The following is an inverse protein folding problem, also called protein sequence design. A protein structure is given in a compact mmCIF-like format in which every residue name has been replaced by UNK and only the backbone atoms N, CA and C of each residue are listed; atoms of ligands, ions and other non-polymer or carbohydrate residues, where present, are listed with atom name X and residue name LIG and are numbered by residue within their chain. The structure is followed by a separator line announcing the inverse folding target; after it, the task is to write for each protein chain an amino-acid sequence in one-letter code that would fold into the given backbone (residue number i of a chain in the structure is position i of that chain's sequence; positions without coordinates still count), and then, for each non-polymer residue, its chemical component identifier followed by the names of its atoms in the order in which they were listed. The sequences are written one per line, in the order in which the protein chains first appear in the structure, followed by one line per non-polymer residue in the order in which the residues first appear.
data_IF_982262587733
#
_entry.id   IF_982262587733
#
_cell.length_a   1.000
_cell.length_b   1.000
_cell.length_c   1.000
_cell.angle_alpha   90.00
_cell.angle_beta   90.00
_cell.angle_gamma   90.00
#
_symmetry.space_group_name_H-M   'P 1'
#
loop_
_entity.id
_entity.type
_entity.pdbx_description
1 polymer ?
#
# COMPACT_ATOMS: atom_id res chain seq x y z
N UNK A 1 -2.80 -43.25 5.02
CA UNK A 1 -2.96 -43.03 6.25
C UNK A 1 -3.93 -42.05 6.97
N UNK A 2 -3.78 -40.96 6.14
CA UNK A 2 -4.00 -39.37 6.20
C UNK A 2 -5.79 -39.38 6.15
N UNK A 3 -5.99 -39.88 5.06
CA UNK A 3 -7.26 -39.36 3.93
C UNK A 3 -8.40 -40.34 4.58
N UNK A 4 -7.70 -41.33 5.78
CA UNK A 4 -9.07 -42.66 6.49
C UNK A 4 -9.00 -41.82 7.53
N UNK A 5 -8.32 -41.41 8.03
CA UNK A 5 -8.50 -40.76 9.84
C UNK A 5 -9.07 -39.34 9.61
N UNK A 6 -9.01 -38.61 8.15
CA UNK A 6 -9.51 -37.32 7.91
C UNK A 6 -11.36 -37.66 7.58
N UNK A 7 -11.15 -38.71 6.79
CA UNK A 7 -12.91 -39.01 6.58
C UNK A 7 -13.79 -39.42 7.56
N UNK A 8 -13.08 -40.46 8.68
CA UNK A 8 -13.61 -40.84 10.21
C UNK A 8 -13.65 -39.71 11.19
N UNK A 9 -13.07 -38.69 11.12
CA UNK A 9 -12.68 -36.86 11.83
C UNK A 9 -13.88 -36.04 11.20
N UNK A 10 -14.07 -36.34 9.97
CA UNK A 10 -15.68 -35.62 9.72
C UNK A 10 -16.65 -36.15 9.67
N UNK A 11 -16.91 -37.28 10.08
CA UNK A 11 -17.83 -37.33 10.32
C UNK A 11 -18.51 -37.99 11.98
N UNK A 12 -17.09 -37.92 12.64
CA UNK A 12 -17.13 -38.37 14.11
C UNK A 12 -18.14 -36.78 14.81
N UNK A 13 -18.85 -37.45 15.85
CA UNK A 13 -19.16 -36.75 16.95
C UNK A 13 -18.30 -35.81 17.49
N UNK A 14 -17.94 -35.03 18.61
CA UNK A 14 -17.25 -34.06 19.20
C UNK A 14 -16.22 -35.46 20.29
N UNK A 15 -16.86 -36.18 20.79
CA UNK A 15 -16.39 -37.78 21.87
C UNK A 15 -15.29 -38.39 20.54
N UNK A 16 -16.13 -39.00 19.75
CA UNK A 16 -15.37 -40.08 18.88
C UNK A 16 -13.81 -38.97 18.20
N UNK A 17 -14.17 -37.52 18.20
CA UNK A 17 -13.35 -36.76 17.37
C UNK A 17 -12.21 -36.97 18.64
N UNK A 18 -11.89 -36.67 19.58
CA UNK A 18 -11.08 -36.23 20.62
C UNK A 18 -10.26 -38.12 20.16
N UNK A 19 -10.99 -39.12 20.62
CA UNK A 19 -10.25 -40.22 20.57
C UNK A 19 -9.45 -40.72 18.86
N UNK A 20 -10.03 -39.94 17.91
CA UNK A 20 -9.44 -40.61 16.66
C UNK A 20 -8.39 -39.34 16.42
N UNK A 21 -8.59 -37.95 17.45
CA UNK A 21 -7.29 -37.32 17.64
C UNK A 21 -6.29 -37.73 18.34
N UNK A 22 -6.23 -38.33 19.26
CA UNK A 22 -5.24 -39.04 20.06
C UNK A 22 -4.45 -40.42 19.32
N UNK A 23 -5.32 -41.30 18.41
CA UNK A 23 -4.95 -41.75 18.37
C UNK A 23 -4.30 -41.60 16.90
N UNK A 24 -4.70 -40.76 16.14
CA UNK A 24 -3.50 -40.03 15.01
C UNK A 24 -2.43 -39.63 15.50
N UNK A 25 -2.12 -38.31 16.77
CA UNK A 25 -1.00 -38.07 17.93
C UNK A 25 -0.16 -39.39 17.46
N UNK A 26 -0.67 -40.21 18.51
CA UNK A 26 0.33 -41.57 18.80
C UNK A 26 0.34 -42.25 17.47
N UNK A 27 0.24 -42.25 16.39
CA UNK A 27 0.93 -42.70 15.16
C UNK A 27 1.41 -41.93 14.53
N UNK A 28 1.51 -40.64 14.69
CA UNK A 28 2.01 -39.65 13.44
C UNK A 28 3.24 -39.24 13.94
N UNK A 29 3.02 -38.83 15.82
CA UNK A 29 4.04 -37.95 16.51
C UNK A 29 3.32 -36.55 16.25
N UNK A 30 2.58 -35.84 15.63
CA UNK A 30 2.37 -34.90 15.52
C UNK A 30 1.43 -34.17 17.26
N UNK A 31 1.97 -33.06 17.19
CA UNK A 31 1.18 -32.19 17.78
C UNK A 31 -0.28 -31.73 17.91
N UNK A 32 -1.07 -31.94 19.05
CA UNK A 32 -3.01 -31.80 19.13
C UNK A 32 -3.51 -30.85 18.06
N UNK A 33 -2.98 -30.08 18.01
CA UNK A 33 -2.85 -28.47 17.19
C UNK A 33 -3.12 -28.83 15.86
N UNK A 34 -1.56 -29.07 15.40
CA UNK A 34 -1.14 -29.40 13.99
C UNK A 34 -1.80 -30.69 13.33
N UNK A 35 -2.04 -31.77 13.79
CA UNK A 35 -3.20 -32.93 13.88
C UNK A 35 -4.34 -32.46 13.34
N UNK A 36 -4.70 -31.89 14.49
CA UNK A 36 -6.38 -31.22 14.59
C UNK A 36 -6.44 -30.51 12.79
N UNK A 37 -5.23 -29.68 12.70
CA UNK A 37 -5.95 -28.93 11.31
C UNK A 37 -5.36 -29.63 10.26
N UNK A 38 -4.73 -30.49 10.20
CA UNK A 38 -4.31 -31.44 9.26
C UNK A 38 -5.98 -32.33 8.93
N UNK A 39 -6.21 -32.57 9.85
CA UNK A 39 -7.19 -34.10 9.87
C UNK A 39 -8.90 -32.79 9.74
N UNK A 40 -8.81 -31.40 9.34
CA UNK A 40 -9.79 -30.35 9.54
C UNK A 40 -9.68 -29.97 7.84
N UNK A 41 -8.36 -30.11 7.62
CA UNK A 41 -8.16 -29.44 6.23
C UNK A 41 -8.43 -30.09 5.22
N UNK A 42 -9.71 -29.35 4.59
CA UNK A 42 -10.46 -30.35 3.66
C UNK A 42 -9.42 -29.88 2.62
N UNK A 43 -9.17 -31.22 1.32
CA UNK A 43 -8.23 -31.20 0.69
C UNK A 43 -9.34 -30.37 -0.38
N UNK A 44 -8.99 -29.16 -0.41
CA UNK A 44 -8.99 -28.19 -1.55
C UNK A 44 -8.12 -29.04 -2.89
N UNK A 45 -8.71 -29.54 -3.47
CA UNK A 45 -8.24 -30.22 -4.45
C UNK A 45 -8.33 -28.25 -4.90
N UNK A 46 -7.33 -27.99 -5.60
CA UNK A 46 -7.39 -26.68 -6.05
C UNK A 46 -8.19 -27.08 -7.77
N UNK A 47 -9.96 -27.09 -7.52
CA UNK A 47 -10.59 -26.50 -8.90
C UNK A 47 -10.16 -25.12 -8.24
N UNK A 48 -9.40 -24.54 -9.00
CA UNK A 48 -9.13 -23.26 -9.39
C UNK A 48 -10.67 -22.38 -9.82
N UNK A 49 -11.34 -22.12 -9.36
CA UNK A 49 -12.60 -21.44 -9.26
C UNK A 49 -12.58 -20.17 -10.92
N UNK A 50 -12.19 -20.85 -11.77
CA UNK A 50 -12.27 -20.56 -13.60
C UNK A 50 -13.87 -19.40 -13.63
N UNK A 51 -14.21 -18.92 -12.41
CA UNK A 51 -15.36 -17.74 -12.19
C UNK A 51 -14.82 -16.73 -11.54
N UNK A 52 -14.07 -15.63 -12.16
CA UNK A 52 -13.63 -14.62 -11.66
C UNK A 52 -15.01 -14.47 -10.73
N UNK A 53 -14.94 -14.16 -9.24
CA UNK A 53 -16.13 -13.20 -8.69
C UNK A 53 -16.50 -11.96 -9.56
N UNK A 54 -17.70 -11.79 -9.99
CA UNK A 54 -17.99 -10.66 -10.74
C UNK A 54 -18.07 -9.35 -9.76
N UNK A 55 -17.15 -9.00 -10.08
CA UNK A 55 -16.30 -7.47 -9.29
C UNK A 55 -17.51 -6.42 -10.35
N UNK A 56 -18.40 -6.25 -9.43
CA UNK A 56 -19.17 -4.87 -9.64
C UNK A 56 -18.32 -4.18 -10.63
N UNK A 57 -18.10 -3.91 -11.17
CA UNK A 57 -17.63 -2.73 -11.77
C UNK A 57 -18.66 -1.53 -11.78
N UNK A 58 -17.87 -1.10 -10.85
CA UNK A 58 -18.58 0.41 -10.29
C UNK A 58 -18.27 1.78 -11.72
N UNK A 59 -19.51 1.90 -12.00
CA UNK A 59 -18.98 2.93 -13.30
C UNK A 59 -17.89 4.29 -12.73
N UNK A 60 -16.92 4.08 -13.61
CA UNK A 60 -15.81 5.14 -12.93
C UNK A 60 -16.19 6.44 -13.44
N UNK A 61 -16.37 7.31 -12.24
CA UNK A 61 -16.92 8.50 -13.00
C UNK A 61 -15.88 9.80 -13.59
N UNK A 62 -14.96 9.24 -13.06
CA UNK A 62 -13.46 9.73 -13.62
C UNK A 62 -12.87 8.73 -14.98
N UNK A 63 -13.28 9.01 -16.54
CA UNK A 63 -12.81 8.17 -17.39
C UNK A 63 -11.32 8.09 -17.74
N UNK A 64 -10.74 7.79 -18.87
CA UNK A 64 -9.67 7.26 -18.55
C UNK A 64 -9.08 8.89 -19.78
N UNK A 65 -10.24 9.35 -20.27
CA UNK A 65 -9.52 11.06 -20.94
C UNK A 65 -9.63 11.83 -20.04
N UNK A 66 -9.89 11.58 -19.06
CA UNK A 66 -9.87 12.87 -17.63
C UNK A 66 -8.78 12.38 -16.96
N UNK A 67 -7.89 11.15 -17.16
CA UNK A 67 -6.86 10.73 -16.36
C UNK A 67 -5.59 11.31 -17.41
N UNK A 68 -5.69 10.93 -18.61
CA UNK A 68 -4.57 11.35 -19.68
C UNK A 68 -4.42 13.19 -19.09
N UNK A 69 -5.14 14.10 -19.48
CA UNK A 69 -5.07 15.43 -19.08
C UNK A 69 -4.74 15.77 -17.61
N UNK A 70 -5.33 15.14 -16.80
CA UNK A 70 -4.77 15.17 -15.21
C UNK A 70 -3.35 15.00 -15.62
N UNK A 71 -2.67 13.87 -16.20
CA UNK A 71 -1.43 13.58 -16.07
C UNK A 71 -0.58 14.65 -17.08
N UNK A 72 -0.74 14.57 -18.02
CA UNK A 72 -0.25 16.12 -19.01
C UNK A 72 0.00 17.50 -18.31
N UNK A 73 -1.46 18.07 -17.43
CA UNK A 73 -1.18 19.00 -16.08
C UNK A 73 0.18 18.85 -15.13
N UNK A 74 -0.08 17.02 -14.74
CA UNK A 74 0.87 16.75 -13.80
C UNK A 74 2.55 16.87 -13.78
N UNK A 75 3.04 16.17 -15.32
CA UNK A 75 3.94 16.91 -16.08
C UNK A 75 4.32 17.64 -16.44
N UNK A 76 3.31 18.95 -16.83
CA UNK A 76 3.43 20.23 -16.99
C UNK A 76 4.17 20.85 -15.68
N UNK A 77 3.65 20.67 -14.69
CA UNK A 77 3.95 20.86 -13.17
C UNK A 77 4.93 20.23 -12.30
N UNK A 78 6.30 19.78 -13.00
CA UNK A 78 7.06 18.95 -12.07
C UNK A 78 6.87 17.76 -11.71
N UNK A 79 5.63 17.10 -11.51
CA UNK A 79 4.91 16.03 -10.68
C UNK A 79 4.95 16.75 -9.25
N UNK A 80 4.62 17.85 -9.10
CA UNK A 80 3.77 18.32 -7.90
C UNK A 80 3.15 17.16 -7.11
N UNK A 81 2.98 17.42 -5.62
CA UNK A 81 1.63 16.93 -5.17
C UNK A 81 0.94 17.23 -4.99
N UNK A 82 -0.21 16.09 -4.86
CA UNK A 82 -1.63 16.16 -5.25
C UNK A 82 -2.87 16.96 -4.81
N UNK A 83 -2.28 17.56 -3.42
CA UNK A 83 -3.00 18.65 -2.72
C UNK A 83 -2.34 20.28 -3.43
N UNK A 84 -1.00 20.01 -3.81
CA UNK A 84 -1.17 22.07 -4.62
C UNK A 84 -1.78 21.05 -5.91
N UNK A 85 -1.72 19.88 -6.62
CA UNK A 85 -2.26 19.99 -8.08
C UNK A 85 -3.36 20.84 -8.04
N UNK A 86 -4.44 20.29 -6.92
CA UNK A 86 -6.09 20.68 -7.18
C UNK A 86 -5.91 22.53 -6.61
N UNK A 87 -5.00 23.07 -5.90
CA UNK A 87 -4.93 24.44 -6.32
C UNK A 87 -4.27 24.81 -7.25
N UNK A 88 -3.16 24.25 -8.09
CA UNK A 88 -2.93 25.02 -9.53
C UNK A 88 -3.61 24.75 -10.73
N UNK A 89 -4.72 23.20 -10.61
CA UNK A 89 -5.32 23.35 -11.96
C UNK A 89 -6.18 24.50 -12.35
N UNK A 90 -7.19 25.12 -11.20
CA UNK A 90 -7.79 26.13 -12.09
C UNK A 90 -6.79 27.58 -12.71
N UNK A 91 -6.09 27.58 -11.90
CA UNK A 91 -4.83 28.77 -12.61
C UNK A 91 -4.16 28.53 -14.18
N UNK A 92 -3.48 27.30 -13.89
CA UNK A 92 -3.14 26.49 -14.97
C UNK A 92 -4.27 26.45 -16.32
N UNK A 93 -5.03 26.15 -16.24
CA UNK A 93 -6.28 25.65 -16.91
C UNK A 93 -6.08 27.11 -17.78
N UNK A 94 -6.92 28.54 -16.67
CA UNK A 94 -6.94 29.47 -17.18
C UNK A 94 -5.74 30.20 -18.41
N UNK A 95 -4.74 29.39 -17.61
CA UNK A 95 -2.80 30.00 -18.30
C UNK A 95 -3.31 29.16 -19.80
N UNK A 96 -3.66 28.10 -20.21
CA UNK A 96 -3.45 27.20 -21.21
C UNK A 96 -4.65 27.36 -21.79
N UNK A 97 -5.72 27.85 -21.35
CA UNK A 97 -6.67 28.12 -22.66
C UNK A 97 -6.21 30.17 -23.32
N UNK A 98 -5.38 30.75 -22.30
CA UNK A 98 -4.89 32.19 -22.88
C UNK A 98 -4.00 31.92 -24.06
N UNK A 99 -2.88 30.96 -23.83
CA UNK A 99 -2.11 30.49 -24.90
C UNK A 99 -2.20 30.00 -26.11
N UNK A 100 -4.08 29.03 -25.92
CA UNK A 100 -4.42 28.02 -26.64
C UNK A 100 -3.64 26.85 -27.34
N UNK A 101 -2.85 26.49 -26.22
CA UNK A 101 -1.77 25.62 -26.56
C UNK A 101 -2.15 24.20 -26.19
N UNK A 102 -3.39 24.11 -25.86
CA UNK A 102 -4.63 22.86 -24.88
C UNK A 102 -5.93 22.68 -25.38
N UNK A 103 -6.52 22.07 -26.11
CA UNK A 103 -7.61 21.85 -26.21
C UNK A 103 -8.41 21.18 -25.29
N UNK A 104 -9.08 21.53 -23.90
CA UNK A 104 -9.84 20.86 -23.19
C UNK A 104 -11.13 21.23 -23.46
N UNK A 105 -11.97 19.76 -23.34
CA UNK A 105 -13.25 19.76 -23.58
C UNK A 105 -14.20 20.37 -21.85
N UNK A 106 -15.02 21.25 -22.49
CA UNK A 106 -15.59 21.98 -21.46
C UNK A 106 -16.23 20.90 -20.28
N UNK A 107 -16.59 19.68 -20.07
CA UNK A 107 -17.05 18.21 -19.23
C UNK A 107 -16.17 18.29 -18.82
N UNK A 108 -14.17 17.85 -19.12
CA UNK A 108 -13.22 17.59 -18.38
C UNK A 108 -12.57 18.65 -17.48
N UNK A 109 -12.72 20.04 -18.03
CA UNK A 109 -12.56 20.96 -17.15
C UNK A 109 -13.77 21.40 -15.80
N UNK A 110 -14.97 20.86 -16.25
CA UNK A 110 -15.61 20.84 -14.96
C UNK A 110 -15.37 19.81 -13.69
N UNK A 111 -15.20 18.23 -14.47
CA UNK A 111 -14.08 17.19 -13.43
C UNK A 111 -13.46 17.61 -13.12
N UNK A 112 -12.42 18.29 -14.02
CA UNK A 112 -10.93 18.96 -12.73
C UNK A 112 -10.99 19.73 -12.02
N UNK A 113 -12.22 21.11 -12.11
CA UNK A 113 -12.26 21.45 -11.14
C UNK A 113 -12.48 21.11 -10.23
N UNK A 114 -13.98 20.21 -9.83
CA UNK A 114 -14.48 19.11 -8.78
C UNK A 114 -13.74 18.25 -8.29
N UNK A 115 -12.46 17.85 -8.89
CA UNK A 115 -11.95 17.21 -8.19
C UNK A 115 -11.30 16.93 -7.26
N UNK A 116 -10.80 16.18 -6.25
CA UNK A 116 -10.42 16.25 -4.65
C UNK A 116 -9.22 15.82 -4.91
N UNK A 117 -8.19 16.29 -4.36
CA UNK A 117 -6.69 15.48 -3.97
C UNK A 117 -6.62 13.87 -3.69
N UNK A 118 -7.24 13.49 -2.66
CA UNK A 118 -7.93 12.34 -2.59
C UNK A 118 -7.59 11.34 -3.96
N UNK A 119 -8.68 11.94 -4.94
CA UNK A 119 -8.96 11.20 -5.88
C UNK A 119 -7.41 11.45 -7.37
N UNK A 120 -7.45 12.60 -7.14
CA UNK A 120 -5.99 13.11 -7.87
C UNK A 120 -4.80 12.14 -7.88
N UNK A 121 -5.07 11.72 -6.35
CA UNK A 121 -3.34 10.46 -6.05
C UNK A 121 -4.21 9.26 -5.83
N UNK A 122 -5.38 8.58 -5.89
CA UNK A 122 -5.49 7.36 -6.68
C UNK A 122 -5.82 7.27 -8.28
N UNK A 123 -5.49 8.11 -8.77
CA UNK A 123 -5.56 8.34 -10.43
C UNK A 123 -4.34 8.17 -10.85
N UNK A 124 -3.15 9.28 -10.40
CA UNK A 124 -1.48 9.06 -10.27
C UNK A 124 -0.95 8.04 -9.76
N UNK A 125 -1.56 7.57 -8.67
CA UNK A 125 -0.43 6.14 -8.17
C UNK A 125 -0.11 5.19 -9.67
N UNK A 126 -1.44 4.74 -10.25
CA UNK A 126 -0.53 3.55 -11.22
C UNK A 126 0.42 4.18 -12.10
N UNK A 127 0.38 5.58 -12.20
CA UNK A 127 1.64 6.54 -13.13
C UNK A 127 3.09 6.38 -12.42
N UNK A 128 2.88 6.78 -11.18
CA UNK A 128 3.88 7.32 -10.49
C UNK A 128 4.55 5.78 -10.14
N UNK A 129 3.89 4.50 -9.96
CA UNK A 129 4.08 3.37 -9.61
C UNK A 129 5.31 2.97 -11.57
N UNK A 130 4.82 3.26 -12.51
CA UNK A 130 5.44 2.89 -13.91
C UNK A 130 6.81 4.12 -13.66
N UNK A 131 6.46 5.09 -13.04
CA UNK A 131 7.75 6.04 -12.97
C UNK A 131 8.92 5.67 -12.29
N UNK A 132 8.58 4.94 -11.41
CA UNK A 132 9.44 4.14 -10.62
C UNK A 132 10.19 5.29 -9.47
N UNK A 133 9.52 6.50 -9.39
CA UNK A 133 9.94 7.57 -8.66
C UNK A 133 9.75 6.94 -6.43
N UNK A 134 10.93 6.03 -6.38
CA UNK A 134 11.20 5.88 -5.38
C UNK A 134 11.89 6.76 -4.73
N UNK A 135 11.67 6.96 -3.58
CA UNK A 135 12.20 8.26 -2.11
C UNK A 135 13.44 7.89 -2.19
N UNK A 136 14.32 8.37 -2.91
CA UNK A 136 15.42 8.87 -2.91
C UNK A 136 16.24 10.11 -1.55
N UNK A 137 16.07 9.26 -0.04
CA UNK A 137 16.50 10.15 0.84
C UNK A 137 18.09 10.34 -0.18
N UNK A 138 18.57 11.50 -0.56
CA UNK A 138 19.71 12.11 -1.23
C UNK A 138 20.56 11.59 0.38
N UNK A 139 20.62 11.81 0.98
CA UNK A 139 21.36 11.83 2.31
C UNK A 139 21.11 9.85 2.77
N UNK A 140 21.85 9.52 2.58
CA UNK A 140 22.60 7.88 3.71
C UNK A 140 22.76 8.63 4.86
N UNK A 141 21.64 8.03 6.25
CA UNK A 141 22.10 8.34 7.31
C UNK A 141 22.99 8.44 7.49
N UNK A 142 24.33 9.00 7.92
CA UNK A 142 25.40 8.79 8.15
C UNK A 142 25.52 8.49 9.79
N UNK A 143 25.27 7.17 10.13
CA UNK A 143 25.60 6.89 11.66
C UNK A 143 26.59 7.08 12.19
N UNK A 144 27.71 7.24 11.15
CA UNK A 144 29.51 7.96 11.92
C UNK A 144 29.61 9.02 12.22
N UNK A 145 28.39 10.23 11.74
CA UNK A 145 28.35 11.38 11.85
C UNK A 145 27.92 11.55 13.40
N UNK A 146 26.56 10.92 13.33
CA UNK A 146 25.62 10.96 14.83
C UNK A 146 26.62 10.71 16.07
N UNK A 147 27.94 9.59 15.89
CA UNK A 147 28.38 9.35 16.98
C UNK A 147 29.43 9.59 17.08
N UNK A 148 29.68 10.90 16.42
CA UNK A 148 30.70 12.07 16.30
C UNK A 148 30.80 13.14 16.95
N UNK A 149 29.37 13.73 17.00
CA UNK A 149 28.76 14.95 17.06
C UNK A 149 27.79 14.64 18.57
N UNK A 150 28.54 14.85 19.52
CA UNK A 150 27.82 14.57 20.33
C UNK A 150 26.34 15.22 20.97
N UNK A 151 24.89 15.13 20.63
CA UNK A 151 24.09 15.27 20.32
C UNK A 151 23.77 15.79 21.97
N UNK A 152 23.74 16.80 22.70
CA UNK A 152 23.55 17.14 24.11
C UNK A 152 22.36 17.63 24.08
N UNK A 153 21.47 16.55 24.83
CA UNK A 153 20.16 17.01 25.32
C UNK A 153 20.36 17.88 26.33
N UNK A 154 19.05 19.22 26.96
CA UNK A 154 18.93 19.88 27.31
C UNK A 154 19.57 20.00 29.26
N UNK A 155 19.82 18.57 29.63
CA UNK A 155 19.88 18.01 31.13
C UNK A 155 21.71 18.21 30.90
N UNK A 156 22.71 18.06 29.69
CA UNK A 156 23.83 17.38 29.99
C UNK A 156 24.86 18.63 29.68
N UNK A 157 24.21 20.16 29.97
CA UNK A 157 25.05 21.31 29.26
C UNK A 157 25.58 21.14 31.12
N UNK A 158 25.75 20.82 32.09
CA UNK A 158 26.44 21.67 32.96
C UNK A 158 27.47 21.10 33.46
N UNK A 159 28.29 20.78 32.49
CA UNK A 159 29.80 20.44 32.31
C UNK A 159 30.59 21.17 31.45
N UNK A 160 30.54 22.22 31.19
CA UNK A 160 30.96 23.17 30.23
C UNK A 160 31.76 24.06 30.68
N UNK A 161 32.94 23.77 31.54
CA UNK A 161 34.28 24.74 32.43
C UNK A 161 35.29 24.90 31.31
N UNK A 162 35.22 24.46 30.01
CA UNK A 162 36.56 24.69 29.09
C UNK A 162 36.44 25.58 27.94
N UNK A 163 36.21 26.79 28.07
CA UNK A 163 36.01 27.75 27.33
C UNK A 163 36.31 29.53 27.53
N UNK A 164 37.55 28.73 28.76
CA UNK A 164 38.51 29.94 28.80
C UNK A 164 39.67 29.78 29.10
N UNK A 165 39.76 29.44 27.66
CA UNK A 165 41.58 29.53 27.12
C UNK A 165 41.47 29.63 25.46
N UNK A 166 41.35 30.61 25.12
CA UNK A 166 41.50 31.44 23.82
C UNK A 166 40.64 32.64 23.90
N UNK A 167 41.37 33.56 24.50
CA UNK A 167 41.51 35.36 24.44
C UNK A 167 42.78 35.44 25.21
#
# INVERSE_FOLDING_TARGET
MIKVFRERYRYATKKEKISILNEFVSLSGFNRNYASQVLRKKEVLKKLSTKPKAQNKRTVYYDASVRKVLEDLWKLLDHICSKRLVHAIPETIKNLERFQTYKISKEIKQKLLKISASTIERLLVPIRKKLGIKGTSMTKQNKYLIDRIPIKTFGEWKDSQLFLRII
#
